data_IF_495777339688
#
_entry.id   IF_495777339688
#
_cell.length_a   1.000
_cell.length_b   1.000
_cell.length_c   1.000
_cell.angle_alpha   90.00
_cell.angle_beta   90.00
_cell.angle_gamma   90.00
#
_symmetry.space_group_name_H-M   'P 1'
#
loop_
_entity.id
_entity.type
_entity.pdbx_description
1 polymer ?
#
# COMPACT_ATOMS: atom_id res chain seq x y z
N UNK A 1 50.93 -6.34 52.26
CA UNK A 1 49.79 -7.34 51.45
C UNK A 1 49.03 -6.56 50.98
N UNK A 2 48.48 -5.40 51.44
CA UNK A 2 47.13 -4.55 50.42
C UNK A 2 48.18 -3.99 49.10
N UNK A 3 49.35 -3.54 48.92
CA UNK A 3 49.45 -3.25 47.86
C UNK A 3 49.90 -3.56 46.31
N UNK A 4 50.15 -5.22 46.59
CA UNK A 4 49.95 -6.56 46.02
C UNK A 4 48.74 -6.43 44.86
N UNK A 5 47.26 -6.48 45.76
CA UNK A 5 46.09 -6.73 45.19
C UNK A 5 45.46 -5.00 44.67
N UNK A 6 46.06 -4.21 44.82
CA UNK A 6 45.64 -3.09 44.24
C UNK A 6 46.52 -2.93 42.49
N UNK A 7 47.69 -3.29 42.72
CA UNK A 7 48.34 -3.73 41.00
C UNK A 7 47.54 -4.88 40.41
N UNK A 8 47.07 -5.95 41.17
CA UNK A 8 46.63 -6.89 40.45
C UNK A 8 44.90 -6.22 39.44
N UNK A 9 44.43 -5.53 40.89
CA UNK A 9 42.76 -5.17 40.32
C UNK A 9 43.21 -3.94 39.06
N UNK A 10 43.94 -3.00 38.95
CA UNK A 10 44.43 -2.38 38.05
C UNK A 10 45.14 -2.86 36.76
N UNK A 11 45.46 -3.60 36.40
CA UNK A 11 46.33 -4.68 35.58
C UNK A 11 44.68 -5.43 35.20
N UNK A 12 44.06 -5.75 35.52
CA UNK A 12 42.78 -6.44 34.93
C UNK A 12 41.64 -5.50 34.43
N UNK A 13 41.46 -4.27 34.94
CA UNK A 13 40.72 -3.15 34.61
C UNK A 13 41.39 -2.59 33.10
N UNK A 14 42.81 -2.65 33.33
CA UNK A 14 43.53 -2.12 31.47
C UNK A 14 43.13 -3.12 30.42
N UNK A 15 43.16 -4.50 30.88
CA UNK A 15 42.74 -5.14 29.66
C UNK A 15 41.40 -5.74 29.01
N UNK A 16 40.35 -4.94 29.69
CA UNK A 16 39.39 -5.03 28.94
C UNK A 16 38.63 -3.88 28.26
N UNK A 17 39.27 -3.14 27.10
CA UNK A 17 38.82 -2.23 26.26
C UNK A 17 39.63 -2.61 24.72
N UNK A 18 40.15 -3.68 24.54
CA UNK A 18 40.88 -3.30 23.30
C UNK A 18 39.46 -4.03 22.43
N UNK A 19 38.45 -3.77 22.18
CA UNK A 19 37.31 -3.38 20.80
C UNK A 19 38.33 -3.27 20.13
N UNK A 20 39.30 -4.05 19.08
CA UNK A 20 39.70 -3.64 17.53
C UNK A 20 38.59 -2.82 16.84
N UNK A 21 38.94 -1.47 16.53
CA UNK A 21 38.48 -1.13 15.95
C UNK A 21 38.59 -1.62 14.25
N UNK A 22 37.44 -2.29 13.97
CA UNK A 22 37.81 -2.76 12.11
C UNK A 22 37.93 -1.87 11.58
N UNK A 23 38.83 -1.64 11.14
CA UNK A 23 38.70 -0.35 9.70
C UNK A 23 37.93 -1.67 8.28
N UNK A 24 36.83 -0.63 7.83
CA UNK A 24 36.42 -0.73 6.64
C UNK A 24 36.37 -0.28 6.12
N UNK A 25 37.25 -0.37 4.82
CA UNK A 25 37.65 -0.22 3.66
C UNK A 25 36.84 0.13 2.28
N UNK A 26 35.82 1.38 2.56
CA UNK A 26 34.33 0.99 1.26
C UNK A 26 35.16 1.01 0.37
N UNK A 27 34.68 0.34 -0.42
CA UNK A 27 34.88 0.18 -2.09
C UNK A 27 34.31 1.25 -3.05
N UNK A 28 34.34 1.93 -4.13
CA UNK A 28 33.33 2.73 -4.61
C UNK A 28 32.19 1.35 -5.60
N UNK A 29 31.19 1.61 -5.55
CA UNK A 29 30.85 0.51 -6.20
C UNK A 29 29.56 1.88 -7.46
N UNK A 30 29.81 1.48 -9.07
CA UNK A 30 29.51 2.53 -9.57
C UNK A 30 28.85 1.71 -10.80
N UNK A 31 28.33 0.66 -10.33
CA UNK A 31 27.30 -0.04 -11.59
C UNK A 31 26.77 -1.08 -10.56
N UNK A 32 26.33 -1.11 -9.10
CA UNK A 32 25.38 -1.76 -8.65
C UNK A 32 24.03 -0.91 -8.46
N UNK A 33 22.43 -1.63 -8.98
CA UNK A 33 22.04 -0.78 -8.49
C UNK A 33 21.36 -0.45 -7.20
N UNK A 34 21.68 0.75 -6.53
CA UNK A 34 21.01 0.53 -5.18
C UNK A 34 19.62 1.05 -5.42
N UNK A 35 19.01 -0.04 -4.35
CA UNK A 35 17.38 0.11 -3.98
C UNK A 35 17.15 0.38 -2.84
N UNK A 36 17.02 1.57 -2.38
CA UNK A 36 16.91 2.26 -1.29
C UNK A 36 15.12 1.34 -0.61
N UNK A 37 15.03 1.34 0.37
CA UNK A 37 13.96 0.60 0.69
C UNK A 37 12.87 1.81 1.00
N UNK A 38 10.87 1.51 -0.10
CA UNK A 38 10.32 2.86 0.31
C UNK A 38 11.10 4.15 -0.60
N UNK A 39 12.12 3.88 -1.92
CA UNK A 39 11.97 4.74 -2.51
C UNK A 39 12.58 4.15 -3.75
N UNK A 40 12.05 4.97 -4.66
CA UNK A 40 12.55 5.13 -5.79
C UNK A 40 10.83 5.18 -6.69
N UNK A 41 10.24 4.52 -7.80
CA UNK A 41 9.88 4.07 -8.78
C UNK A 41 8.76 2.66 -8.61
N UNK A 42 7.62 2.08 -9.09
CA UNK A 42 6.78 1.37 -9.07
C UNK A 42 7.04 0.86 -10.51
N UNK A 43 6.84 -0.47 -10.87
CA UNK A 43 6.05 -1.16 -11.82
C UNK A 43 4.76 -1.32 -11.53
N UNK A 44 3.82 -1.11 -12.07
CA UNK A 44 2.40 -1.20 -11.88
C UNK A 44 1.31 -2.24 -12.35
N UNK A 45 0.75 -3.30 -11.65
CA UNK A 45 -0.28 -4.07 -12.11
C UNK A 45 -1.49 -3.47 -10.98
N UNK A 46 -2.80 -2.99 -12.48
CA UNK A 46 -4.44 -2.71 -11.81
C UNK A 46 -5.55 -3.59 -11.69
N UNK A 47 -4.60 -4.51 -12.67
CA UNK A 47 -5.80 -5.53 -13.03
C UNK A 47 -7.52 -4.78 -13.27
N UNK A 48 -7.28 -3.94 -14.04
CA UNK A 48 -8.56 -2.67 -14.45
C UNK A 48 -9.88 -3.68 -14.95
N UNK A 49 -9.69 -4.49 -15.97
CA UNK A 49 -10.82 -5.12 -16.70
C UNK A 49 -10.52 -6.60 -15.89
N UNK A 50 -9.33 -7.10 -16.35
CA UNK A 50 -8.69 -8.63 -16.12
C UNK A 50 -6.98 -8.54 -15.54
N UNK A 51 -6.88 -9.31 -14.35
CA UNK A 51 -6.06 -9.63 -14.35
C UNK A 51 -5.13 -10.13 -15.00
N UNK A 52 -3.35 -9.38 -14.89
CA UNK A 52 -2.94 -9.60 -15.92
C UNK A 52 -1.83 -11.06 -16.29
N UNK A 53 -1.82 -11.98 -17.36
CA UNK A 53 -1.05 -12.71 -17.14
C UNK A 53 0.44 -12.85 -16.82
N UNK A 54 1.11 -13.14 -16.12
CA UNK A 54 2.14 -12.99 -15.21
C UNK A 54 3.62 -13.34 -16.61
N UNK A 55 3.29 -14.21 -17.02
CA UNK A 55 4.27 -14.43 -18.43
C UNK A 55 4.90 -13.04 -19.24
N UNK A 56 3.48 -12.65 -19.47
CA UNK A 56 3.10 -11.37 -20.58
C UNK A 56 3.64 -10.59 -19.94
N UNK A 57 3.18 -10.28 -18.77
CA UNK A 57 3.02 -8.89 -17.78
C UNK A 57 4.94 -8.72 -17.46
N UNK A 58 5.36 -9.85 -17.25
CA UNK A 58 6.85 -10.15 -17.00
C UNK A 58 8.05 -9.72 -17.83
N UNK A 59 7.32 -10.59 -19.32
CA UNK A 59 8.11 -10.07 -20.49
C UNK A 59 8.10 -8.76 -20.89
N UNK A 60 7.04 -8.13 -20.42
CA UNK A 60 7.17 -6.27 -21.18
C UNK A 60 7.61 -5.55 -20.30
N UNK A 61 7.70 -6.07 -19.08
CA UNK A 61 8.17 -5.17 -17.53
C UNK A 61 9.41 -5.68 -17.35
N UNK A 62 10.16 -6.42 -17.94
CA UNK A 62 11.43 -6.56 -17.67
C UNK A 62 12.48 -5.94 -17.04
N UNK A 63 12.77 -5.03 -18.23
CA UNK A 63 13.50 -3.89 -18.57
C UNK A 63 13.45 -2.85 -17.42
N UNK A 64 12.32 -2.21 -17.43
CA UNK A 64 12.12 -1.12 -17.24
C UNK A 64 11.70 -1.87 -14.87
N UNK A 65 11.27 -2.96 -14.71
CA UNK A 65 11.89 -3.55 -13.84
C UNK A 65 13.05 -3.61 -12.79
N UNK A 66 14.23 -4.35 -13.82
CA UNK A 66 15.34 -4.52 -13.61
C UNK A 66 16.09 -3.31 -13.20
N UNK A 67 16.11 -1.92 -14.50
CA UNK A 67 16.83 -1.15 -14.29
C UNK A 67 16.24 -0.26 -13.06
N UNK A 68 15.16 0.62 -13.39
CA UNK A 68 14.67 1.59 -12.63
C UNK A 68 13.53 1.37 -11.49
N UNK A 69 13.18 0.27 -11.46
CA UNK A 69 12.14 -0.19 -10.44
C UNK A 69 12.65 -0.18 -9.14
N UNK A 70 12.07 -0.11 -8.25
CA UNK A 70 12.47 -0.89 -6.62
C UNK A 70 11.17 -1.51 -5.71
N UNK A 71 9.86 -1.35 -6.34
CA UNK A 71 8.67 -1.97 -6.03
C UNK A 71 7.80 -2.14 -7.25
N UNK A 72 6.89 -3.62 -6.62
CA UNK A 72 5.86 -3.42 -7.74
C UNK A 72 4.48 -3.53 -7.24
N UNK A 73 3.94 -2.46 -7.89
CA UNK A 73 2.46 -2.37 -7.02
C UNK A 73 1.18 -2.97 -7.59
N UNK A 74 0.63 -3.51 -6.55
CA UNK A 74 -0.72 -4.48 -7.04
C UNK A 74 -1.91 -3.70 -6.66
N UNK A 75 -2.71 -3.26 -7.72
CA UNK A 75 -3.93 -2.34 -7.30
C UNK A 75 -5.20 -3.60 -7.66
N UNK A 76 -5.56 -4.75 -6.98
CA UNK A 76 -6.31 -5.57 -7.41
C UNK A 76 -8.39 -5.37 -6.71
N UNK A 77 -8.83 -5.81 -7.15
CA UNK A 77 -10.34 -6.07 -6.26
C UNK A 77 -9.84 -7.10 -5.15
N UNK A 78 -10.64 -6.66 -4.24
CA UNK A 78 -11.06 -8.00 -3.47
C UNK A 78 -11.82 -9.22 -3.76
N UNK A 79 -12.32 -9.21 -4.97
CA UNK A 79 -13.59 -10.15 -4.97
C UNK A 79 -12.15 -10.75 -6.29
N UNK A 80 -11.16 -10.72 -6.78
CA UNK A 80 -9.94 -11.20 -7.30
C UNK A 80 -9.04 -11.90 -6.30
N UNK A 81 -9.03 -11.22 -5.25
CA UNK A 81 -8.12 -11.40 -3.98
C UNK A 81 -9.23 -12.84 -3.33
N UNK A 82 -10.02 -12.60 -3.29
CA UNK A 82 -11.05 -13.55 -2.58
C UNK A 82 -12.34 -13.86 -3.17
N UNK A 83 -12.38 -14.46 -4.29
CA UNK A 83 -13.29 -14.67 -4.82
C UNK A 83 -14.21 -15.57 -4.17
N UNK A 84 -14.21 -16.43 -3.54
CA UNK A 84 -15.31 -17.02 -2.61
C UNK A 84 -14.60 -16.77 -0.93
N UNK A 85 -15.37 -16.95 0.08
CA UNK A 85 -14.72 -16.76 1.40
C UNK A 85 -13.74 -17.77 1.93
N UNK A 86 -13.02 -17.22 2.67
CA UNK A 86 -11.75 -17.89 2.52
C UNK A 86 -11.01 -18.86 1.49
N UNK A 87 -11.33 -18.50 0.39
CA UNK A 87 -10.27 -18.79 -1.13
C UNK A 87 -9.73 -17.48 -1.25
N UNK A 88 -8.52 -16.91 -0.82
CA UNK A 88 -7.32 -16.75 -1.42
C UNK A 88 -6.80 -16.40 -2.61
N UNK A 89 -6.55 -15.79 -3.04
CA UNK A 89 -5.66 -16.13 -3.95
C UNK A 89 -3.92 -16.10 -4.20
N UNK A 90 -3.37 -15.88 -3.04
CA UNK A 90 -2.12 -16.21 -2.89
C UNK A 90 -1.91 -18.09 -2.08
N UNK A 91 -2.95 -18.21 -2.21
CA UNK A 91 -2.76 -20.23 -1.55
C UNK A 91 -3.03 -20.78 -2.81
N UNK A 92 -4.15 -20.05 -3.93
CA UNK A 92 -4.56 -21.21 -5.19
C UNK A 92 -4.12 -20.66 -6.51
N UNK A 93 -3.92 -19.73 -6.67
CA UNK A 93 -3.53 -18.56 -8.28
C UNK A 93 -2.08 -18.74 -8.45
N UNK A 94 -1.98 -19.92 -9.21
CA UNK A 94 -0.85 -19.68 -9.66
C UNK A 94 -0.45 -18.66 -10.92
N UNK A 95 -1.12 -18.08 -11.23
CA UNK A 95 -0.82 -16.49 -12.11
C UNK A 95 -0.46 -15.58 -11.13
N UNK A 96 -1.50 -15.63 -9.79
CA UNK A 96 -0.73 -14.36 -8.83
C UNK A 96 0.07 -15.04 -8.21
N UNK A 97 0.66 -16.04 -8.15
CA UNK A 97 1.86 -16.48 -7.05
C UNK A 97 3.03 -16.63 -8.55
N UNK A 98 2.84 -16.46 -9.26
CA UNK A 98 3.91 -15.78 -10.95
C UNK A 98 4.33 -14.48 -10.84
N UNK A 99 3.31 -13.82 -10.45
CA UNK A 99 2.94 -12.32 -10.79
C UNK A 99 4.12 -11.73 -9.24
N UNK A 100 3.42 -12.27 -8.23
CA UNK A 100 4.37 -12.17 -7.10
C UNK A 100 5.86 -12.69 -6.83
N UNK A 101 6.35 -13.67 -7.23
CA UNK A 101 7.10 -14.39 -7.59
C UNK A 101 8.32 -13.78 -8.53
N UNK A 102 7.44 -13.27 -9.70
CA UNK A 102 8.55 -12.65 -10.90
C UNK A 102 8.85 -11.10 -10.01
N UNK A 103 7.83 -10.46 -9.76
CA UNK A 103 8.43 -9.25 -8.43
C UNK A 103 9.79 -9.70 -7.77
N UNK A 104 9.28 -10.52 -6.77
CA UNK A 104 10.93 -10.84 -6.15
C UNK A 104 12.12 -11.44 -6.47
N UNK A 105 12.03 -12.10 -7.50
CA UNK A 105 13.04 -12.19 -8.19
C UNK A 105 14.25 -11.12 -9.37
N UNK A 106 13.15 -10.38 -9.29
CA UNK A 106 13.78 -9.00 -9.94
C UNK A 106 14.54 -8.13 -8.44
N UNK A 107 13.75 -8.49 -7.76
CA UNK A 107 14.40 -7.90 -6.45
C UNK A 107 13.59 -6.38 -6.37
N UNK A 108 12.40 -6.42 -6.74
CA UNK A 108 11.58 -5.73 -6.33
C UNK A 108 10.65 -6.26 -4.24
N UNK A 109 10.13 -5.14 -4.01
CA UNK A 109 9.61 -5.42 -3.06
C UNK A 109 8.12 -5.05 -3.50
N UNK A 110 6.77 -5.25 -2.80
CA UNK A 110 5.53 -5.69 -2.88
C UNK A 110 5.01 -4.53 -2.52
N UNK A 111 4.15 -4.07 -2.91
CA UNK A 111 3.30 -2.65 -2.36
C UNK A 111 1.63 -2.73 -3.15
N UNK A 112 0.63 -2.68 -2.24
CA UNK A 112 -0.84 -3.40 -2.56
C UNK A 112 -1.96 -2.16 -1.81
N UNK A 113 -2.92 -2.47 -2.71
CA UNK A 113 -4.08 -1.82 -2.72
C UNK A 113 -5.08 -2.99 -2.87
N UNK A 114 -6.29 -3.14 -1.67
CA UNK A 114 -7.11 -4.42 -2.34
C UNK A 114 -8.23 -3.62 -2.14
N UNK A 115 -9.12 -3.10 -3.48
CA UNK A 115 -10.03 -2.16 -3.44
C UNK A 115 -11.90 -2.61 -3.33
N UNK A 116 -12.39 -2.17 -3.15
CA UNK A 116 -13.84 -3.08 -2.84
C UNK A 116 -14.73 -2.26 -3.75
N UNK A 117 -14.69 -0.98 -4.54
CA UNK A 117 -15.60 -0.72 -5.58
C UNK A 117 -15.22 -1.25 -6.96
N UNK A 118 -16.59 -1.21 -7.68
CA UNK A 118 -16.45 -1.21 -8.63
C UNK A 118 -15.24 -0.09 -9.45
N UNK A 119 -14.09 -0.38 -10.73
CA UNK A 119 -13.30 0.37 -10.74
C UNK A 119 -13.57 0.52 -12.42
N UNK A 120 -14.07 1.91 -13.13
CA UNK A 120 -14.68 1.86 -14.38
C UNK A 120 -15.97 1.21 -14.45
N UNK A 121 -16.71 1.26 -13.64
CA UNK A 121 -18.01 -0.03 -14.20
C UNK A 121 -17.57 -1.12 -14.48
N UNK A 122 -16.60 -1.78 -14.65
CA UNK A 122 -16.46 -3.10 -15.61
C UNK A 122 -16.39 -4.23 -14.97
N UNK A 123 -16.15 -4.17 -13.48
CA UNK A 123 -16.42 -5.11 -12.50
C UNK A 123 -16.45 -4.63 -11.20
N UNK A 124 -17.08 -5.65 -10.45
CA UNK A 124 -17.66 -5.30 -8.49
C UNK A 124 -16.26 -5.79 -7.95
N UNK A 125 -15.76 -4.89 -7.52
CA UNK A 125 -14.87 -4.83 -6.42
C UNK A 125 -14.68 -6.13 -5.43
N UNK A 126 -15.96 -5.85 -4.86
CA UNK A 126 -16.54 -6.57 -3.58
C UNK A 126 -17.07 -7.99 -4.26
N UNK A 127 -16.22 -9.10 -3.61
CA UNK A 127 -16.60 -10.60 -4.06
C UNK A 127 -18.94 -10.59 -3.70
N UNK A 128 -19.23 -11.73 -4.31
CA UNK A 128 -20.94 -11.77 -4.26
C UNK A 128 -21.05 -12.73 -2.97
N UNK A 129 -19.85 -13.10 -2.47
CA UNK A 129 -20.34 -13.61 -1.33
C UNK A 129 -20.73 -12.68 -0.28
N UNK A 130 -20.05 -11.70 -0.18
CA UNK A 130 -20.74 -10.74 0.85
C UNK A 130 -22.06 -10.32 0.72
N UNK A 131 -22.70 -9.91 -0.58
CA UNK A 131 -24.02 -9.84 -1.14
C UNK A 131 -24.79 -10.91 -0.24
N UNK A 132 -24.59 -12.20 -0.76
CA UNK A 132 -25.23 -13.40 -0.52
C UNK A 132 -25.22 -13.86 0.93
N UNK A 133 -24.44 -13.21 1.73
CA UNK A 133 -24.16 -12.89 3.39
C UNK A 133 -25.18 -12.11 3.64
N UNK A 134 -25.84 -11.39 2.87
CA UNK A 134 -27.20 -10.20 3.34
C UNK A 134 -26.70 -8.68 3.32
N UNK A 135 -25.41 -8.62 3.37
CA UNK A 135 -24.66 -7.13 3.45
C UNK A 135 -25.69 -6.20 2.12
N UNK A 136 -25.81 -5.42 3.00
CA UNK A 136 -26.74 -4.25 1.99
C UNK A 136 -25.90 -3.40 1.40
N UNK A 137 -26.40 -3.05 0.09
CA UNK A 137 -25.25 -2.38 -0.83
C UNK A 137 -26.30 -1.12 -1.94
N UNK A 138 -25.84 -1.21 -2.22
CA UNK A 138 -26.31 -0.35 -4.21
C UNK A 138 -25.79 -0.46 -5.30
N UNK A 139 -26.72 -0.41 -6.33
CA UNK A 139 -26.05 -1.03 -7.83
C UNK A 139 -25.74 -0.07 -8.75
N UNK A 140 -24.79 0.44 -9.23
CA UNK A 140 -24.21 0.81 -10.27
C UNK A 140 -24.48 0.64 -11.57
N UNK A 141 -24.75 1.58 -13.03
CA UNK A 141 -25.10 0.75 -14.17
C UNK A 141 -23.45 0.65 -14.83
N UNK A 142 -22.85 -0.84 -14.91
CA UNK A 142 -21.86 -0.77 -15.43
C UNK A 142 -21.85 -0.83 -16.95
N UNK A 143 -20.12 -0.96 -17.95
CA UNK A 143 -20.21 -1.13 -18.89
C UNK A 143 -20.87 -2.75 -19.75
N UNK A 144 -20.47 -3.51 -18.37
CA UNK A 144 -20.74 -5.26 -18.92
C UNK A 144 -22.08 -5.83 -18.20
N UNK A 145 -22.74 -4.70 -17.10
CA UNK A 145 -24.19 -5.19 -16.33
C UNK A 145 -24.09 -4.04 -15.71
N UNK A 146 -25.26 -4.34 -14.73
CA UNK A 146 -25.05 -3.70 -13.53
C UNK A 146 -24.42 -3.99 -12.23
N UNK A 147 -23.30 -3.15 -11.19
CA UNK A 147 -22.29 -4.04 -10.57
C UNK A 147 -23.00 -3.46 -9.05
N UNK A 148 -23.37 -4.76 -8.10
CA UNK A 148 -23.65 -4.50 -7.02
C UNK A 148 -22.05 -3.76 -5.96
N UNK A 149 -22.19 -3.27 -5.74
CA UNK A 149 -21.41 -2.46 -4.04
C UNK A 149 -21.85 -2.29 -2.92
N UNK A 150 -21.04 -2.55 -2.31
CA UNK A 150 -21.81 -2.83 -0.46
C UNK A 150 -21.38 -1.42 -0.38
N UNK A 151 -22.52 -1.26 1.05
CA UNK A 151 -22.29 0.10 2.12
C UNK A 151 -21.34 0.11 2.87
N UNK A 152 -19.75 1.02 2.88
CA UNK A 152 -19.12 0.81 3.78
C UNK A 152 -19.60 0.65 5.49
N UNK A 153 -20.30 1.38 5.39
CA UNK A 153 -21.42 1.04 7.25
C UNK A 153 -22.12 0.05 7.14
N UNK A 154 -22.29 -0.89 6.34
CA UNK A 154 -22.66 -2.19 6.61
C UNK A 154 -22.17 -3.08 7.49
N UNK A 155 -22.64 -3.91 8.56
CA UNK A 155 -22.34 -4.54 9.78
C UNK A 155 -21.52 -5.90 9.08
N UNK A 156 -22.42 -6.57 7.93
CA UNK A 156 -22.03 -7.88 7.67
C UNK A 156 -20.32 -7.55 6.51
N UNK A 157 -20.69 -6.17 5.69
CA UNK A 157 -19.20 -5.91 4.41
C UNK A 157 -18.30 -6.04 5.66
N UNK A 158 -18.59 -4.99 7.19
CA UNK A 158 -17.05 -5.03 8.00
C UNK A 158 -16.85 -6.38 8.69
N UNK A 159 -17.53 -6.85 8.90
CA UNK A 159 -17.02 -8.14 9.56
C UNK A 159 -16.52 -9.03 8.34
N UNK A 160 -16.84 -9.16 6.91
CA UNK A 160 -16.68 -9.91 6.00
C UNK A 160 -14.99 -9.26 5.46
N UNK A 161 -14.96 -8.46 5.68
CA UNK A 161 -13.77 -7.31 5.38
C UNK A 161 -12.97 -7.55 6.39
N UNK A 162 -13.23 -7.71 6.99
CA UNK A 162 -12.34 -7.92 8.77
C UNK A 162 -11.23 -8.93 8.40
N UNK A 163 -12.13 -10.24 8.27
CA UNK A 163 -11.68 -11.71 8.27
C UNK A 163 -10.58 -11.57 7.03
N UNK A 164 -11.22 -10.74 5.53
CA UNK A 164 -10.40 -10.99 4.52
C UNK A 164 -8.97 -10.11 4.87
N UNK A 165 -9.08 -8.86 5.45
CA UNK A 165 -8.18 -8.16 6.16
C UNK A 165 -6.66 -8.50 7.24
N UNK A 166 -7.25 -9.38 8.10
CA UNK A 166 -7.01 -10.30 9.13
C UNK A 166 -5.97 -11.40 8.47
N UNK A 167 -6.53 -12.17 7.08
CA UNK A 167 -5.45 -12.93 6.60
C UNK A 167 -4.78 -12.61 5.69
N UNK A 168 -4.74 -11.44 5.11
CA UNK A 168 -4.31 -10.79 4.48
C UNK A 168 -2.78 -10.11 4.73
N UNK A 169 -2.94 -9.77 6.29
CA UNK A 169 -1.96 -9.65 7.20
C UNK A 169 -1.28 -10.46 7.69
N UNK A 170 -1.51 -11.87 7.97
CA UNK A 170 -1.16 -12.83 8.31
C UNK A 170 0.19 -13.31 7.08
N UNK A 171 -0.38 -12.75 5.99
CA UNK A 171 0.45 -13.24 4.69
C UNK A 171 1.53 -12.20 4.35
N UNK A 172 0.97 -10.77 4.39
CA UNK A 172 1.86 -10.23 4.08
C UNK A 172 2.18 -8.42 4.71
N UNK A 173 2.11 -9.17 6.09
CA UNK A 173 2.45 -8.34 7.22
C UNK A 173 4.09 -8.55 7.30
N UNK A 174 4.86 -8.04 6.46
CA UNK A 174 6.84 -8.98 6.37
C UNK A 174 6.99 -8.02 5.95
N UNK A 175 8.16 -7.22 6.68
CA UNK A 175 8.80 -6.18 5.68
C UNK A 175 9.87 -6.72 4.72
N UNK A 176 10.38 -7.65 5.43
CA UNK A 176 11.39 -8.48 4.22
C UNK A 176 11.11 -8.07 2.44
N UNK A 177 9.50 -8.46 2.52
CA UNK A 177 8.84 -8.20 0.91
C UNK A 177 7.94 -7.69 0.58
N UNK A 178 7.33 -6.95 1.58
CA UNK A 178 6.59 -5.67 1.76
C UNK A 178 7.30 -4.20 1.89
N UNK A 179 7.03 -3.32 1.05
CA UNK A 179 7.11 -1.97 1.45
C UNK A 179 6.12 -1.22 2.02
N UNK A 180 4.98 -1.18 1.55
CA UNK A 180 3.98 -0.64 2.35
C UNK A 180 2.45 -1.56 1.64
N UNK A 181 1.56 -0.93 2.42
CA UNK A 181 0.51 -1.48 1.78
C UNK A 181 -0.67 -0.33 1.81
N UNK A 182 -1.58 0.22 1.07
CA UNK A 182 -2.80 1.17 1.61
C UNK A 182 -3.82 0.74 2.12
N UNK A 183 -3.09 1.49 3.08
CA UNK A 183 -4.73 0.93 4.50
C UNK A 183 -6.07 1.35 4.69
N UNK A 184 -6.33 2.26 3.59
CA UNK A 184 -7.73 2.81 3.02
C UNK A 184 -7.74 2.37 1.76
N UNK A 185 -9.16 1.78 1.42
CA UNK A 185 -9.48 1.48 -0.11
C UNK A 185 -10.55 1.79 -0.69
N UNK A 186 -11.14 2.24 0.31
CA UNK A 186 -12.55 2.61 -0.49
C UNK A 186 -12.68 3.89 -1.39
N UNK A 187 -14.14 3.65 -1.97
CA UNK A 187 -14.60 4.46 -2.95
C UNK A 187 -13.69 4.37 -4.79
N UNK A 188 -13.62 4.86 -5.76
CA UNK A 188 -13.70 4.18 -6.83
C UNK A 188 -12.04 4.33 -7.05
N UNK A 189 -11.65 2.86 -7.77
CA UNK A 189 -10.20 2.66 -7.77
C UNK A 189 -9.40 2.46 -6.21
N UNK A 190 -10.32 2.39 -4.76
CA UNK A 190 -9.33 2.58 -3.59
C UNK A 190 -8.62 3.86 -3.23
N UNK A 191 -9.55 4.74 -4.19
CA UNK A 191 -8.72 6.49 -3.74
C UNK A 191 -9.33 7.60 -3.38
N UNK A 192 -10.38 6.56 -2.46
CA UNK A 192 -10.97 7.48 -1.16
C UNK A 192 -12.21 9.15 -1.99
N UNK A 193 -12.45 8.25 -3.11
CA UNK A 193 -13.41 9.63 -3.69
C UNK A 193 -14.90 8.56 -3.63
N UNK A 194 -16.04 9.32 -4.10
CA UNK A 194 -17.26 8.60 -4.60
C UNK A 194 -17.41 7.34 -3.39
N UNK A 195 -17.33 7.92 -2.02
CA UNK A 195 -17.57 6.64 -1.31
C UNK A 195 -18.93 7.33 -0.57
N UNK A 196 -20.19 6.27 -0.97
CA UNK A 196 -21.69 6.16 -0.86
C UNK A 196 -21.63 5.30 0.67
N UNK A 197 -22.39 6.43 1.76
CA UNK A 197 -22.95 5.07 2.80
C UNK A 197 -24.28 5.27 2.66
N UNK A 198 -25.07 4.43 3.68
CA UNK A 198 -26.35 4.26 4.20
C UNK A 198 -26.53 5.45 5.07
N UNK A 199 -25.85 5.91 5.97
CA UNK A 199 -25.95 6.39 6.71
C UNK A 199 -25.00 7.66 6.25
N UNK A 200 -25.01 9.51 5.54
CA UNK A 200 -24.31 10.02 5.18
C UNK A 200 -23.45 10.40 6.30
N UNK A 201 -23.97 10.84 7.51
CA UNK A 201 -23.33 11.34 8.40
C UNK A 201 -22.26 10.33 9.56
N UNK A 202 -22.06 9.25 8.87
CA UNK A 202 -21.21 8.49 9.74
C UNK A 202 -19.76 8.22 9.00
N UNK A 203 -18.92 8.90 7.52
CA UNK A 203 -18.24 9.17 7.21
C UNK A 203 -16.86 9.04 7.54
N UNK A 204 -16.93 10.03 9.20
CA UNK A 204 -15.53 10.00 10.20
C UNK A 204 -15.59 8.62 11.00
N UNK A 205 -16.38 8.48 11.26
CA UNK A 205 -17.11 6.76 11.47
C UNK A 205 -16.39 5.79 10.58
N UNK A 206 -16.94 5.57 9.48
CA UNK A 206 -15.98 4.28 8.50
C UNK A 206 -14.93 4.72 8.27
N UNK A 207 -14.42 5.94 8.32
CA UNK A 207 -12.98 6.23 8.09
C UNK A 207 -12.04 5.79 9.17
N UNK A 208 -12.27 6.21 10.28
CA UNK A 208 -11.88 5.90 11.76
C UNK A 208 -11.65 4.51 11.81
N UNK A 209 -13.05 3.72 11.52
CA UNK A 209 -12.60 2.07 11.36
C UNK A 209 -12.15 1.35 10.66
N UNK A 210 -12.12 2.04 9.50
CA UNK A 210 -11.41 1.62 8.07
C UNK A 210 -9.79 1.78 8.30
N UNK A 211 -9.29 2.97 8.81
CA UNK A 211 -8.26 2.76 9.39
C UNK A 211 -7.57 1.94 10.14
N UNK A 212 -8.37 2.29 11.19
CA UNK A 212 -8.31 0.90 12.20
C UNK A 212 -7.93 -0.50 12.62
N UNK A 213 -9.13 -0.76 11.22
CA UNK A 213 -8.61 -2.32 11.17
C UNK A 213 -7.25 -2.58 9.97
N UNK A 214 -6.87 -1.79 9.35
CA UNK A 214 -5.25 -2.00 8.98
C UNK A 214 -4.18 -2.03 9.93
N UNK A 215 -4.76 -0.69 10.38
CA UNK A 215 -3.67 -0.60 11.77
C UNK A 215 -3.56 -1.43 12.69
N UNK A 216 -4.96 -2.35 13.10
CA UNK A 216 -4.78 -3.34 13.64
C UNK A 216 -3.75 -5.01 13.56
N UNK A 217 -4.18 -4.77 12.39
CA UNK A 217 -3.56 -6.47 11.58
C UNK A 217 -1.82 -5.67 10.77
N UNK A 218 -1.43 -4.80 10.31
CA UNK A 218 -0.97 -4.81 9.73
C UNK A 218 0.24 -3.75 10.86
N UNK A 219 1.43 -4.43 11.56
CA UNK A 219 2.49 -3.94 12.64
C UNK A 219 3.28 -3.69 12.50
N UNK A 220 4.47 -4.57 11.17
CA UNK A 220 5.46 -4.07 10.88
C UNK A 220 5.10 -4.10 9.31
N UNK A 221 4.45 -3.61 8.55
CA UNK A 221 4.42 -2.62 7.15
C UNK A 221 4.51 -1.74 7.14
N UNK A 222 4.65 -0.86 6.50
CA UNK A 222 4.08 0.66 6.62
C UNK A 222 2.59 0.93 5.74
N UNK A 223 1.92 1.39 6.67
CA UNK A 223 0.04 1.94 5.76
C UNK A 223 0.32 3.09 5.34
N UNK A 224 -0.74 3.11 4.34
CA UNK A 224 -0.16 4.89 3.47
C UNK A 224 -2.25 4.67 3.45
N UNK A 225 -2.48 6.24 3.37
CA UNK A 225 -3.55 6.85 3.06
C UNK A 225 -3.83 7.46 1.88
N UNK A 226 -5.00 7.02 0.92
CA UNK A 226 -5.05 7.80 -0.46
C UNK A 226 -5.85 9.11 0.16
N UNK A 227 -5.51 10.45 0.24
CA UNK A 227 -5.11 11.04 0.79
C UNK A 227 -6.30 11.93 -0.41
N UNK A 228 -7.60 11.89 0.02
CA UNK A 228 -9.02 12.90 -1.02
C UNK A 228 -9.69 13.28 -0.62
N UNK A 229 -10.00 13.66 0.40
CA UNK A 229 -10.72 15.10 1.11
C UNK A 229 -11.79 14.52 1.27
N UNK A 230 -12.28 13.16 1.47
CA UNK A 230 -13.31 12.91 1.53
C UNK A 230 -13.80 13.33 3.37
N UNK A 231 -13.49 13.17 4.03
CA UNK A 231 -14.17 13.82 5.40
C UNK A 231 -13.16 15.11 5.65
N UNK A 232 -12.67 15.60 5.08
CA UNK A 232 -11.49 17.06 5.06
C UNK A 232 -9.79 16.17 5.34
N UNK A 233 -9.18 17.28 4.98
CA UNK A 233 -7.52 17.00 4.74
C UNK A 233 -7.54 16.94 6.30
N UNK A 234 -7.79 17.91 7.25
CA UNK A 234 -7.15 17.84 8.61
C UNK A 234 -7.67 16.89 9.53
N UNK A 235 -8.81 16.11 9.22
CA UNK A 235 -9.54 15.32 9.74
C UNK A 235 -8.87 14.29 9.48
N UNK A 236 -8.43 13.61 7.98
CA UNK A 236 -8.07 12.74 7.59
C UNK A 236 -6.42 12.16 8.06
N UNK A 237 -5.74 13.53 8.11
CA UNK A 237 -4.38 13.66 9.11
C UNK A 237 -4.46 13.46 10.25
N UNK A 238 -5.62 13.96 10.95
CA UNK A 238 -5.71 13.66 12.68
C UNK A 238 -5.99 12.29 12.98
N UNK A 239 -6.83 11.53 11.63
CA UNK A 239 -6.77 10.22 12.71
C UNK A 239 -5.92 9.27 11.43
N UNK A 240 -5.72 9.13 10.82
CA UNK A 240 -4.97 8.45 10.21
C UNK A 240 -3.24 8.59 10.49
N UNK A 241 -2.96 9.72 9.72
CA UNK A 241 -1.22 10.12 9.53
C UNK A 241 -0.84 10.38 11.26
N UNK A 242 -1.59 11.26 11.87
CA UNK A 242 -1.14 11.61 13.05
C UNK A 242 -1.55 10.43 14.17
N UNK A 243 -2.58 9.61 13.67
CA UNK A 243 -3.33 9.13 15.05
C UNK A 243 -2.91 7.32 14.94
N UNK A 244 -2.23 7.13 13.85
CA UNK A 244 -1.98 5.78 13.53
C UNK A 244 -0.83 5.46 12.86
N UNK A 245 -0.20 6.97 12.34
CA UNK A 245 1.75 6.21 11.45
C UNK A 245 0.89 6.39 10.37
N UNK A 246 -0.07 6.45 9.79
CA UNK A 246 -0.34 6.31 8.12
C UNK A 246 0.69 7.10 6.96
N UNK A 247 1.52 6.79 6.02
CA UNK A 247 2.38 7.71 5.53
C UNK A 247 1.20 8.49 4.19
N UNK A 248 1.40 8.82 3.29
CA UNK A 248 0.47 9.66 2.30
C UNK A 248 0.43 9.51 1.24
N UNK A 249 0.02 8.51 0.51
CA UNK A 249 -0.53 8.85 -1.13
C UNK A 249 -1.14 9.49 -1.84
N UNK A 250 -1.03 10.24 -2.79
CA UNK A 250 -1.43 11.51 -3.72
C UNK A 250 -1.51 10.56 -5.20
N UNK A 251 -2.77 10.16 -5.34
CA UNK A 251 -2.93 9.80 -7.19
C UNK A 251 -2.92 11.20 -7.63
N UNK A 252 -2.28 11.34 -9.27
CA UNK A 252 -2.01 12.14 -10.06
C UNK A 252 -1.50 13.89 -9.28
N UNK A 253 -0.62 13.33 -8.47
CA UNK A 253 0.32 14.25 -8.32
C UNK A 253 1.05 14.88 -9.09
N UNK A 254 1.08 16.62 -9.06
CA UNK A 254 1.08 17.14 -10.38
C UNK A 254 0.24 17.56 -11.31
N UNK A 255 -0.77 16.69 -11.46
CA UNK A 255 -2.05 17.20 -11.95
C UNK A 255 -2.40 18.58 -11.43
N UNK A 256 -3.33 19.46 -12.51
CA UNK A 256 -3.98 20.46 -11.86
C UNK A 256 -5.18 20.11 -10.74
N UNK A 257 -5.70 18.82 -10.49
CA UNK A 257 -6.47 18.72 -9.43
C UNK A 257 -5.38 18.49 -8.07
N UNK A 258 -4.16 18.66 -8.01
CA UNK A 258 -3.06 18.56 -6.97
C UNK A 258 -3.73 20.12 -6.24
N UNK A 259 -4.29 20.70 -5.43
CA UNK A 259 -4.85 21.67 -4.77
C UNK A 259 -3.59 22.21 -4.08
N UNK A 260 -3.60 23.85 -3.82
CA UNK A 260 -2.30 24.25 -3.01
C UNK A 260 -2.23 23.74 -1.74
N UNK A 261 -3.67 23.27 -1.19
CA UNK A 261 -3.94 23.03 0.33
C UNK A 261 -3.07 21.52 0.43
N UNK A 262 -3.44 20.58 -0.78
CA UNK A 262 -2.22 19.55 -0.80
C UNK A 262 -0.82 19.57 -0.88
N UNK A 263 -0.99 20.47 -1.67
CA UNK A 263 0.94 20.57 -2.21
C UNK A 263 1.75 21.09 -0.95
N UNK A 264 1.05 21.95 0.26
CA UNK A 264 1.32 22.21 1.44
C UNK A 264 1.71 21.05 2.32
N UNK A 265 0.28 20.59 2.73
CA UNK A 265 0.35 19.01 3.87
C UNK A 265 1.81 17.86 3.16
N UNK A 266 1.90 18.20 1.70
CA UNK A 266 2.57 16.91 0.97
C UNK A 266 4.16 17.80 1.45
N UNK A 267 4.57 19.08 1.16
CA UNK A 267 5.84 19.83 1.56
C UNK A 267 5.64 19.63 3.32
N UNK A 268 4.72 19.61 4.08
CA UNK A 268 4.91 19.75 6.00
C UNK A 268 5.06 18.02 6.02
N UNK A 269 4.62 17.34 4.75
CA UNK A 269 5.08 15.81 5.50
C UNK A 269 6.06 15.28 5.07
N UNK A 270 6.92 15.95 3.85
CA UNK A 270 8.45 15.80 3.51
C UNK A 270 9.04 15.38 4.60
N UNK A 271 10.17 14.19 4.64
CA UNK A 271 11.04 13.78 5.51
C UNK A 271 10.56 13.31 6.74
N UNK A 272 9.00 13.79 7.21
CA UNK A 272 8.28 12.94 8.29
C UNK A 272 7.29 11.95 8.22
N UNK A 273 6.90 10.87 7.16
CA UNK A 273 6.25 9.75 6.76
C UNK A 273 6.75 9.78 5.06
N UNK A 274 6.11 8.67 4.98
CA UNK A 274 6.58 8.07 3.90
C UNK A 274 5.24 8.76 2.76
N UNK A 275 5.77 9.02 2.12
CA UNK A 275 5.31 10.06 0.99
C UNK A 275 4.89 9.09 -0.75
N UNK A 276 4.03 8.31 -1.40
CA UNK A 276 3.39 8.34 -2.44
C UNK A 276 2.98 8.60 -3.26
N UNK A 277 3.27 8.80 -4.67
CA UNK A 277 2.99 10.01 -5.66
C UNK A 277 2.17 8.82 -6.83
N UNK A 278 1.20 8.92 -7.47
CA UNK A 278 0.90 8.51 -8.50
C UNK A 278 1.27 9.43 -9.72
N UNK A 279 2.05 9.67 -10.86
CA UNK A 279 2.61 10.26 -11.83
C UNK A 279 0.98 10.42 -12.46
N UNK A 280 0.25 11.73 -12.91
CA UNK A 280 -0.99 12.14 -13.51
C UNK A 280 -0.25 11.72 -15.09
N UNK A 281 -1.63 11.59 -15.89
CA UNK A 281 -1.47 11.20 -17.24
C UNK A 281 -0.43 11.78 -18.22
N UNK A 282 0.65 11.31 -18.60
CA UNK A 282 1.59 11.35 -19.86
C UNK A 282 0.80 11.29 -21.22
N UNK A 283 1.01 12.49 -21.80
CA UNK A 283 0.96 12.22 -22.95
C UNK A 283 -0.73 12.44 -23.51
N UNK A 284 -1.40 12.53 -22.51
CA UNK A 284 -3.06 12.72 -22.88
C UNK A 284 -3.05 13.77 -23.83
N UNK A 285 -3.89 13.84 -25.03
CA UNK A 285 -3.54 14.38 -26.04
C UNK A 285 -4.61 16.27 -25.60
N UNK A 286 -4.58 16.46 -24.34
CA UNK A 286 -5.27 17.67 -23.49
C UNK A 286 -3.78 18.54 -23.65
N UNK A 287 -3.82 19.93 -23.65
CA UNK A 287 -2.88 21.25 -24.15
C UNK A 287 -2.42 21.38 -22.33
N UNK A 288 -2.94 20.76 -21.73
CA UNK A 288 -2.87 20.87 -20.27
C UNK A 288 -1.78 19.61 -19.69
N UNK A 289 -1.09 18.84 -20.36
CA UNK A 289 0.31 18.35 -19.86
C UNK A 289 1.40 19.17 -19.95
N UNK A 290 1.80 19.66 -19.36
CA UNK A 290 3.12 20.38 -18.99
C UNK A 290 3.94 19.51 -18.46
N UNK A 291 5.02 19.31 -19.11
CA UNK A 291 6.03 18.62 -18.06
C UNK A 291 6.52 19.64 -17.38
N UNK A 292 6.93 19.04 -16.09
CA UNK A 292 7.55 19.41 -14.88
C UNK A 292 8.87 19.84 -15.25
#
# INVERSE_FOLDING_TARGET
HIHLYLFALISVILTSCSHACQKVELQEDTVSLLRNPCMGWGVYDDANDEVQNANIYWAAQDEAARQYASFFYVRWRWSDMEPEEGKYAWLYDENYKKLIQGALDRGLKLCFRIYNNGQDNLRAGTPDYVRRAGAKGYTVKGLKGDLWTPYPDDPIFQEKLEKFVEAFAKEYDNPDIVDFVDGYSLGWWGECHHVILQDQNKFEQVFDWFTTLYSTHFKNVLLTLPFGSQIGFDTEKRIAIDGKGYGMRRDGLGSMWFSDEERRIVADMYGKTLLVGESCYWGCSTDDCTPF
#
